data_IF_291412000398
#
_entry.id   IF_291412000398
#
_cell.length_a   1.000
_cell.length_b   1.000
_cell.length_c   1.000
_cell.angle_alpha   90.00
_cell.angle_beta   90.00
_cell.angle_gamma   90.00
#
_symmetry.space_group_name_H-M   'P 1'
#
loop_
_entity.id
_entity.type
_entity.pdbx_description
1 polymer ?
#
# COMPACT_ATOMS: atom_id res chain seq x y z
N UNK A 1 12.18 12.39 17.95
CA UNK A 1 13.07 13.26 17.51
C UNK A 1 12.43 12.35 15.73
N UNK A 2 11.76 13.30 15.04
CA UNK A 2 11.72 12.81 13.45
C UNK A 2 12.22 12.18 13.03
N UNK A 3 12.71 11.14 12.46
CA UNK A 3 14.21 10.33 11.80
C UNK A 3 13.79 11.14 10.54
N UNK A 4 15.38 11.17 10.08
CA UNK A 4 15.43 11.61 8.26
C UNK A 4 15.41 10.88 7.50
N UNK A 5 15.05 9.41 7.66
CA UNK A 5 15.23 8.78 6.50
C UNK A 5 16.16 8.62 5.78
N UNK A 6 16.49 7.81 4.85
CA UNK A 6 17.21 7.59 3.92
C UNK A 6 17.25 8.74 2.71
N UNK A 7 18.18 9.03 2.39
CA UNK A 7 18.26 10.16 1.28
C UNK A 7 18.40 8.99 -0.23
N UNK A 8 17.30 9.14 -1.12
CA UNK A 8 17.40 8.04 -2.43
C UNK A 8 18.15 9.04 -3.55
N UNK A 9 17.80 9.91 -3.94
CA UNK A 9 18.50 10.67 -5.12
C UNK A 9 17.12 10.49 -6.06
N UNK A 10 16.05 10.25 -5.67
CA UNK A 10 15.05 10.04 -6.52
C UNK A 10 13.96 11.26 -6.18
N UNK A 11 12.61 11.06 -6.89
CA UNK A 11 11.42 11.67 -6.27
C UNK A 11 10.95 11.36 -4.79
N UNK A 12 10.68 10.56 -4.65
CA UNK A 12 10.89 10.14 -3.13
C UNK A 12 11.53 11.11 -1.86
N UNK A 13 12.59 11.62 -2.35
CA UNK A 13 13.08 13.09 -1.45
C UNK A 13 12.34 13.69 -1.13
N UNK A 14 11.76 14.39 -2.14
CA UNK A 14 10.45 15.71 -2.40
C UNK A 14 9.58 14.98 -1.47
N UNK A 15 8.94 13.89 -2.04
CA UNK A 15 7.80 13.28 -1.42
C UNK A 15 7.69 13.30 0.08
N UNK A 16 8.91 12.67 0.70
CA UNK A 16 9.21 12.64 2.40
C UNK A 16 9.75 13.99 2.48
N UNK A 17 9.92 15.07 1.71
CA UNK A 17 9.75 16.21 2.66
C UNK A 17 8.65 16.86 2.96
N UNK A 18 7.83 16.84 1.48
CA UNK A 18 6.36 17.36 1.41
C UNK A 18 5.70 16.69 2.92
N UNK A 19 5.59 15.29 2.67
CA UNK A 19 5.35 14.78 3.87
C UNK A 19 5.77 14.91 5.11
N UNK A 20 6.86 15.35 5.51
CA UNK A 20 7.27 15.68 7.30
C UNK A 20 6.76 17.15 7.59
N UNK A 21 6.85 17.90 6.36
CA UNK A 21 6.24 19.64 7.11
C UNK A 21 4.48 19.08 7.00
N UNK A 22 3.74 18.60 6.39
CA UNK A 22 2.09 17.49 6.65
C UNK A 22 2.19 17.59 8.02
N UNK A 23 3.39 15.94 8.13
CA UNK A 23 3.22 15.25 9.38
C UNK A 23 3.63 16.30 10.79
N UNK A 24 4.35 17.42 10.62
CA UNK A 24 4.88 18.92 11.85
C UNK A 24 3.61 19.35 12.03
N UNK A 25 2.61 19.71 11.10
CA UNK A 25 1.31 19.97 11.37
C UNK A 25 0.47 19.10 11.62
N UNK A 26 0.38 17.91 11.46
CA UNK A 26 -0.80 17.07 11.60
C UNK A 26 -0.32 16.81 13.39
N UNK A 27 0.92 16.91 13.89
CA UNK A 27 1.14 16.63 15.08
C UNK A 27 0.86 17.52 16.39
N UNK A 28 0.83 19.01 15.30
CA UNK A 28 0.39 20.47 16.53
C UNK A 28 -0.94 20.16 16.52
N UNK A 29 -1.69 20.11 15.41
CA UNK A 29 -3.80 19.52 16.37
C UNK A 29 -4.01 18.46 16.61
N UNK A 30 -3.23 17.46 16.31
CA UNK A 30 -3.77 15.67 17.61
C UNK A 30 -1.87 15.46 18.13
N UNK A 31 -2.24 15.49 19.19
CA UNK A 31 -0.73 15.14 19.77
C UNK A 31 -0.57 13.31 19.81
N UNK A 32 1.08 13.15 20.10
CA UNK A 32 1.20 11.84 20.00
C UNK A 32 -0.06 11.19 20.82
N UNK A 33 0.22 11.53 22.29
CA UNK A 33 -0.72 10.80 23.29
C UNK A 33 -2.43 10.58 22.70
N UNK A 34 -2.36 11.27 22.06
CA UNK A 34 -4.04 11.69 21.88
C UNK A 34 -4.26 10.43 20.11
N UNK A 35 -3.83 10.93 19.48
CA UNK A 35 -3.50 9.99 18.45
C UNK A 35 -3.10 8.45 18.56
N UNK A 36 -2.85 8.12 19.66
CA UNK A 36 -2.13 6.59 20.40
C UNK A 36 -3.41 6.06 20.82
N UNK A 37 -3.75 7.03 21.94
CA UNK A 37 -5.40 6.74 22.70
C UNK A 37 -6.52 5.98 21.44
N UNK A 38 -6.59 6.87 20.37
CA UNK A 38 -7.30 7.10 19.43
C UNK A 38 -7.28 5.42 18.58
N UNK A 39 -5.84 5.40 18.55
CA UNK A 39 -5.72 3.94 17.40
C UNK A 39 -5.37 2.70 18.55
N UNK A 40 -5.19 3.16 19.82
CA UNK A 40 -6.09 1.94 20.47
C UNK A 40 -7.49 1.25 21.45
N UNK A 41 -8.08 2.73 21.27
CA UNK A 41 -9.47 2.65 21.09
C UNK A 41 -10.22 1.97 19.50
N UNK A 42 -9.47 1.82 18.79
CA UNK A 42 -9.76 1.55 16.90
C UNK A 42 -10.64 0.22 16.92
N UNK A 43 -11.16 -0.06 16.45
CA UNK A 43 -12.62 -0.93 16.36
C UNK A 43 -11.69 -2.15 15.65
N UNK A 44 -12.10 -4.04 15.97
CA UNK A 44 -11.51 -4.69 15.01
C UNK A 44 -10.66 -4.40 13.60
N UNK A 45 -9.70 -5.20 13.36
CA UNK A 45 -9.57 -4.96 12.09
C UNK A 45 -9.47 -5.89 11.03
N UNK A 46 -9.90 -6.16 9.75
CA UNK A 46 -10.02 -7.52 8.64
C UNK A 46 -8.73 -7.62 8.29
N UNK A 47 -8.42 -9.15 8.27
CA UNK A 47 -6.90 -9.50 8.40
C UNK A 47 -6.79 -9.70 7.16
N UNK A 48 -5.34 -8.73 6.68
CA UNK A 48 -5.16 -8.21 5.52
C UNK A 48 -4.07 -9.49 4.99
N UNK A 49 -3.69 -10.14 6.06
CA UNK A 49 -3.01 -11.38 5.45
C UNK A 49 -3.50 -12.62 4.82
N UNK A 50 -5.00 -12.62 5.46
CA UNK A 50 -5.80 -14.05 5.66
C UNK A 50 -6.34 -13.47 4.01
N UNK A 51 -6.80 -12.31 3.83
CA UNK A 51 -7.42 -12.59 2.69
C UNK A 51 -6.21 -12.06 1.22
N UNK A 52 -5.18 -12.38 1.36
CA UNK A 52 -4.09 -12.38 0.26
C UNK A 52 -3.94 -13.69 0.50
N UNK A 53 -4.12 -14.81 1.26
CA UNK A 53 -3.53 -15.96 1.17
C UNK A 53 -4.60 -17.47 0.53
N UNK A 54 -5.66 -16.43 -0.15
CA UNK A 54 -6.71 -17.66 -0.70
C UNK A 54 -5.67 -17.94 -2.05
N UNK A 55 -6.93 -19.32 -2.65
CA UNK A 55 -6.28 -20.09 -3.59
C UNK A 55 -6.21 -18.89 -5.19
N UNK A 56 -5.34 -19.23 -6.03
CA UNK A 56 -5.06 -18.17 -6.69
C UNK A 56 -4.47 -17.04 -6.52
N UNK A 57 -4.76 -16.06 -7.36
CA UNK A 57 -4.08 -14.59 -7.36
C UNK A 57 -4.98 -13.40 -6.38
N UNK A 58 -4.82 -12.92 -5.26
CA UNK A 58 -5.58 -12.18 -4.95
C UNK A 58 -5.49 -11.10 -5.63
N UNK A 59 -6.41 -9.63 -5.67
CA UNK A 59 -6.08 -8.76 -6.25
C UNK A 59 -6.21 -7.69 -5.24
N UNK A 60 -5.53 -6.54 -5.04
CA UNK A 60 -5.58 -5.48 -4.04
C UNK A 60 -5.52 -4.21 -5.27
N UNK A 61 -6.74 -3.62 -5.20
CA UNK A 61 -7.29 -2.50 -5.77
C UNK A 61 -6.51 -1.52 -4.95
N UNK A 62 -6.19 -0.51 -6.35
CA UNK A 62 -5.43 0.71 -5.91
C UNK A 62 -6.30 1.75 -6.18
N UNK A 63 -6.66 2.80 -5.37
CA UNK A 63 -7.73 4.17 -5.31
C UNK A 63 -6.74 5.07 -5.15
N UNK A 64 -6.71 5.68 -6.27
CA UNK A 64 -6.02 7.58 -6.51
C UNK A 64 -6.12 8.58 -7.87
N UNK A 65 -6.08 9.22 -6.97
CA UNK A 65 -6.72 10.86 -8.01
C UNK A 65 -5.42 10.81 -9.22
N UNK A 66 -4.53 10.98 -8.86
CA UNK A 66 -3.25 11.21 -9.68
C UNK A 66 -1.77 10.16 -9.10
N UNK A 67 -0.97 10.86 -9.68
CA UNK A 67 0.28 9.93 -9.96
C UNK A 67 1.44 10.65 -10.32
N UNK A 68 2.43 9.99 -9.63
CA UNK A 68 3.93 11.32 -10.08
C UNK A 68 4.12 10.96 -11.49
N UNK A 69 4.27 9.83 -12.16
CA UNK A 69 4.19 9.17 -13.77
C UNK A 69 2.90 9.66 -14.62
N UNK A 70 1.92 9.69 -14.37
CA UNK A 70 1.07 9.81 -14.98
C UNK A 70 -0.13 10.99 -14.92
N UNK A 71 0.22 12.10 -13.75
CA UNK A 71 -0.77 12.97 -13.60
C UNK A 71 -2.00 12.60 -13.54
N UNK A 72 -2.88 13.62 -13.48
CA UNK A 72 -4.71 13.63 -13.43
C UNK A 72 -4.47 12.15 -13.64
N UNK A 73 -5.20 11.02 -13.03
CA UNK A 73 -6.30 10.04 -13.48
C UNK A 73 -7.68 9.95 -13.44
N UNK A 74 -7.92 10.19 -12.23
CA UNK A 74 -9.56 10.05 -12.03
C UNK A 74 -10.13 11.56 -10.69
N UNK A 75 -10.02 13.13 -10.76
CA UNK A 75 -9.91 14.11 -10.52
C UNK A 75 -11.23 14.06 -9.40
N UNK A 76 -12.26 13.78 -10.24
CA UNK A 76 -13.54 13.65 -9.68
C UNK A 76 -13.83 12.15 -8.40
N UNK A 77 -13.05 11.56 -8.58
CA UNK A 77 -13.49 10.23 -8.13
C UNK A 77 -14.43 10.06 -6.69
N UNK A 78 -15.31 9.43 -6.43
CA UNK A 78 -16.02 9.11 -5.16
C UNK A 78 -15.73 8.14 -4.73
N UNK A 79 -14.60 8.24 -3.56
CA UNK A 79 -13.90 7.09 -2.83
C UNK A 79 -15.27 6.28 -2.19
N UNK A 80 -16.23 6.05 -1.83
CA UNK A 80 -17.22 5.14 -1.68
C UNK A 80 -18.10 4.72 -2.65
N UNK A 81 -18.41 5.32 -3.44
CA UNK A 81 -18.54 4.56 -4.68
C UNK A 81 -17.97 3.72 -5.43
N UNK A 82 -16.36 3.91 -5.53
CA UNK A 82 -15.12 3.00 -6.27
C UNK A 82 -15.20 2.05 -5.19
N UNK A 83 -15.16 2.36 -3.73
CA UNK A 83 -15.07 0.85 -2.94
C UNK A 83 -15.72 -0.08 -3.15
N UNK A 84 -17.33 0.46 -3.25
CA UNK A 84 -18.48 -0.57 -3.46
C UNK A 84 -18.20 -1.11 -5.07
N UNK A 85 -17.47 -0.38 -6.01
CA UNK A 85 -17.54 -1.43 -7.15
C UNK A 85 -16.53 -1.97 -7.13
N UNK A 86 -14.99 -2.05 -6.60
CA UNK A 86 -14.32 -2.75 -5.57
C UNK A 86 -14.79 -4.23 -5.36
N UNK A 87 -15.29 -4.06 -4.44
CA UNK A 87 -15.72 -4.70 -3.44
C UNK A 87 -17.06 -5.71 -3.86
N UNK A 88 -17.64 -5.19 -4.57
CA UNK A 88 -18.39 -5.60 -5.89
C UNK A 88 -18.08 -6.44 -7.07
N UNK A 89 -16.85 -6.42 -7.51
CA UNK A 89 -15.73 -6.95 -8.41
C UNK A 89 -14.73 -8.36 -8.00
N UNK A 90 -14.93 -8.17 -6.47
CA UNK A 90 -14.28 -9.11 -5.89
C UNK A 90 -12.39 -9.39 -5.17
N UNK A 91 -12.40 -7.53 -4.99
CA UNK A 91 -11.61 -6.94 -4.47
C UNK A 91 -11.10 -8.04 -3.28
N UNK A 92 -9.69 -8.46 -3.33
CA UNK A 92 -9.37 -9.22 -1.66
C UNK A 92 -8.74 -8.32 -0.70
N UNK A 93 -8.32 -6.66 -1.27
CA UNK A 93 -8.03 -5.65 -0.49
C UNK A 93 -8.19 -4.59 -1.01
N UNK A 94 -8.12 -3.39 -0.38
CA UNK A 94 -8.65 -2.10 -1.01
C UNK A 94 -6.91 -1.56 -0.64
N UNK A 95 -6.33 -0.89 -1.34
CA UNK A 95 -5.31 0.10 -1.28
C UNK A 95 -5.66 1.48 -1.50
N UNK A 96 -5.56 2.38 -0.55
CA UNK A 96 -5.63 4.04 -0.75
C UNK A 96 -4.33 4.81 -0.30
N UNK A 97 -4.69 5.69 -1.50
CA UNK A 97 -3.41 6.75 -1.05
C UNK A 97 -3.65 8.06 -0.54
N UNK A 98 -3.19 8.10 0.56
CA UNK A 98 -3.87 9.55 1.70
C UNK A 98 -2.61 10.23 1.27
N UNK A 99 -1.25 10.26 0.29
CA UNK A 99 -0.50 10.91 -0.04
C UNK A 99 -1.12 12.41 -0.33
N UNK A 100 -1.39 13.55 -0.21
CA UNK A 100 -1.89 14.38 -0.77
C UNK A 100 -1.03 15.56 -1.84
N UNK A 101 0.23 15.92 -1.40
CA UNK A 101 0.96 16.47 -2.65
C UNK A 101 0.75 15.87 -4.11
N UNK A 102 0.97 14.68 -3.82
CA UNK A 102 1.20 14.08 -5.40
C UNK A 102 0.48 13.18 -6.33
N UNK A 103 -0.34 12.62 -5.11
CA UNK A 103 -1.35 11.81 -5.29
C UNK A 103 -3.07 12.26 -5.27
N UNK A 104 -3.17 13.27 -4.22
CA UNK A 104 -4.40 14.06 -4.16
C UNK A 104 -5.21 13.35 -3.05
N UNK A 105 -4.73 12.60 -2.40
CA UNK A 105 -5.39 11.62 -0.95
C UNK A 105 -5.61 12.38 0.13
N UNK A 106 -6.27 11.49 0.87
CA UNK A 106 -6.72 11.94 2.15
C UNK A 106 -7.03 10.93 2.95
N UNK A 107 -7.11 11.22 4.27
CA UNK A 107 -7.50 10.21 5.76
C UNK A 107 -9.22 10.21 5.23
N UNK A 108 -9.57 11.08 4.79
CA UNK A 108 -10.87 10.77 4.68
C UNK A 108 -11.50 10.19 4.01
N UNK A 109 -10.77 9.86 2.07
CA UNK A 109 -10.88 8.61 1.33
C UNK A 109 -10.05 7.31 2.47
N UNK A 110 -9.37 7.31 3.15
CA UNK A 110 -9.51 5.70 4.25
C UNK A 110 -10.38 5.76 4.63
N UNK A 111 -11.15 6.63 5.59
CA UNK A 111 -11.89 6.52 6.26
C UNK A 111 -13.47 6.45 5.50
N UNK A 112 -13.65 6.65 4.46
CA UNK A 112 -14.70 6.57 3.60
C UNK A 112 -14.65 5.03 2.57
N UNK A 113 -13.51 4.87 2.82
CA UNK A 113 -13.47 3.45 1.84
C UNK A 113 -13.58 2.43 2.89
N UNK A 114 -13.20 2.24 4.14
CA UNK A 114 -12.88 1.53 5.34
C UNK A 114 -14.63 1.67 5.54
N UNK A 115 -15.26 2.48 5.87
CA UNK A 115 -16.39 2.61 6.25
C UNK A 115 -17.64 1.68 5.22
N UNK A 116 -17.35 1.52 4.17
CA UNK A 116 -17.80 0.54 2.75
C UNK A 116 -17.72 -0.70 2.70
N UNK A 117 -16.48 -0.99 2.97
CA UNK A 117 -15.23 -2.28 2.94
C UNK A 117 -15.64 -3.52 4.44
N UNK A 118 -16.21 -2.82 5.13
CA UNK A 118 -15.88 -3.24 6.45
C UNK A 118 -16.63 -4.71 6.63
N UNK A 119 -18.16 -4.61 6.07
CA UNK A 119 -19.32 -4.99 6.16
C UNK A 119 -18.82 -6.52 5.56
N UNK A 120 -18.64 -6.45 3.97
CA UNK A 120 -17.67 -7.33 3.59
C UNK A 120 -16.44 -8.03 3.74
N UNK A 121 -16.09 -7.19 5.38
CA UNK A 121 -14.49 -7.88 5.98
C UNK A 121 -13.46 -7.45 4.45
N UNK A 122 -13.61 -6.66 4.26
CA UNK A 122 -12.61 -6.71 2.84
C UNK A 122 -11.61 -5.15 3.50
N UNK A 123 -10.08 -6.15 3.46
CA UNK A 123 -9.22 -5.16 4.62
C UNK A 123 -8.91 -4.25 3.52
N UNK A 124 -8.61 -3.21 4.13
CA UNK A 124 -8.39 -1.64 3.67
C UNK A 124 -6.97 -1.13 4.37
N UNK A 125 -5.95 -1.25 3.32
CA UNK A 125 -4.50 -0.40 3.33
C UNK A 125 -4.66 1.12 3.46
N UNK A 126 -3.60 1.59 4.29
CA UNK A 126 -3.66 3.32 3.68
C UNK A 126 -2.24 2.81 2.95
N UNK A 127 -2.01 3.27 1.73
CA UNK A 127 -0.66 3.86 1.32
C UNK A 127 -0.59 4.74 1.45
N UNK A 128 0.72 5.25 1.97
CA UNK A 128 1.15 6.69 2.05
C UNK A 128 2.84 6.45 2.58
N UNK A 129 3.71 7.02 2.47
CA UNK A 129 5.31 7.16 2.55
C UNK A 129 5.27 7.34 4.37
N UNK A 130 5.61 6.39 4.88
CA UNK A 130 5.93 5.78 6.03
C UNK A 130 6.76 5.59 6.78
N UNK A 131 7.26 6.48 7.99
CA UNK A 131 8.37 7.01 8.17
C UNK A 131 8.59 7.43 9.91
N UNK A 132 7.40 7.30 10.66
CA UNK A 132 7.15 7.88 11.73
C UNK A 132 5.90 7.27 12.57
N UNK A 133 6.24 6.70 14.24
CA UNK A 133 5.71 6.31 14.69
C UNK A 133 3.78 6.73 15.15
N UNK A 134 4.22 8.19 14.70
CA UNK A 134 3.00 8.79 14.74
C UNK A 134 1.98 8.27 13.42
N UNK A 135 2.38 8.21 12.34
CA UNK A 135 1.93 7.74 11.24
C UNK A 135 1.09 6.07 11.43
N UNK A 136 1.71 5.84 11.77
CA UNK A 136 1.50 4.45 12.15
C UNK A 136 -0.09 4.41 13.17
N UNK A 137 0.53 4.90 14.10
CA UNK A 137 -0.84 5.51 15.07
C UNK A 137 -2.05 6.26 13.88
N UNK A 138 -1.59 7.13 13.30
CA UNK A 138 -2.70 7.71 12.77
C UNK A 138 -3.49 6.58 11.68
N UNK A 139 -2.76 5.61 11.33
CA UNK A 139 -3.40 4.78 10.35
C UNK A 139 -4.52 4.29 10.77
N UNK A 140 -4.35 3.37 12.06
CA UNK A 140 -4.73 2.99 13.05
C UNK A 140 -5.94 3.75 13.37
N UNK A 141 -6.31 4.65 14.00
CA UNK A 141 -6.79 5.53 14.29
C UNK A 141 -7.86 5.45 13.06
N UNK A 142 -7.51 5.89 11.98
CA UNK A 142 -8.33 6.35 10.81
C UNK A 142 -9.03 4.95 9.71
N UNK A 143 -8.69 3.65 10.90
CA UNK A 143 -9.67 2.34 10.43
C UNK A 143 -8.80 1.70 9.62
N UNK A 144 -7.21 1.97 9.05
CA UNK A 144 -6.75 1.00 8.37
C UNK A 144 -6.56 -0.52 8.92
N UNK A 145 -6.82 -1.08 7.82
CA UNK A 145 -6.42 -3.19 8.47
C UNK A 145 -4.85 -3.02 8.25
N UNK A 146 -4.21 -2.62 7.21
CA UNK A 146 -2.78 -2.53 6.71
C UNK A 146 -2.16 -1.18 6.26
N UNK A 147 -0.62 -1.57 6.32
CA UNK A 147 0.03 0.19 6.04
C UNK A 147 0.80 -0.23 5.06
N UNK A 148 2.13 0.42 4.08
CA UNK A 148 2.90 0.18 3.51
C UNK A 148 3.99 0.24 4.72
N UNK A 149 5.27 -0.13 4.35
CA UNK A 149 6.44 0.34 4.87
C UNK A 149 7.64 0.35 3.14
N UNK A 150 8.09 1.29 2.54
CA UNK A 150 9.26 1.33 1.79
C UNK A 150 10.57 1.46 2.79
N UNK A 151 11.56 0.32 1.88
CA UNK A 151 12.18 -0.13 2.42
C UNK A 151 13.69 1.21 2.03
N UNK A 152 13.52 1.64 0.99
CA UNK A 152 13.99 2.34 0.02
C UNK A 152 14.06 3.85 1.08
N UNK A 153 13.31 4.33 1.85
CA UNK A 153 13.34 5.65 2.80
C UNK A 153 13.45 5.43 4.12
N UNK A 154 13.73 4.16 4.42
CA UNK A 154 13.98 3.68 5.94
C UNK A 154 15.51 3.53 6.22
N UNK A 155 15.89 3.66 7.67
CA UNK A 155 17.13 3.56 8.20
C UNK A 155 16.53 1.89 8.42
N UNK A 156 17.63 0.77 8.76
CA UNK A 156 16.96 -0.60 9.41
C UNK A 156 16.60 -0.51 10.48
N UNK A 157 16.54 0.27 11.62
CA UNK A 157 16.21 0.09 13.10
C UNK A 157 15.03 1.03 12.82
N UNK A 158 14.99 1.81 12.22
CA UNK A 158 13.68 2.53 12.11
C UNK A 158 12.45 1.76 11.58
N UNK A 159 13.00 0.89 10.29
CA UNK A 159 12.06 0.17 9.84
C UNK A 159 11.66 -1.41 10.57
N UNK A 160 12.68 -1.83 11.91
CA UNK A 160 12.45 -2.81 12.54
C UNK A 160 11.34 -1.83 13.55
N UNK A 161 11.42 -0.75 14.03
CA UNK A 161 10.58 -0.48 15.18
C UNK A 161 8.98 -0.05 14.40
N UNK A 162 9.24 0.35 13.23
CA UNK A 162 7.67 0.87 12.49
C UNK A 162 7.06 -0.85 12.20
N UNK A 163 7.81 -1.47 11.70
CA UNK A 163 7.29 -3.34 11.34
C UNK A 163 6.50 -3.72 12.59
N UNK A 164 7.25 -3.67 14.02
CA UNK A 164 7.00 -4.26 15.13
C UNK A 164 5.73 -3.17 15.76
N UNK A 165 5.50 -1.97 15.66
CA UNK A 165 4.69 -1.24 16.41
C UNK A 165 3.23 -1.32 15.51
N UNK A 166 3.44 -2.00 14.16
CA UNK A 166 2.44 -2.04 13.35
C UNK A 166 1.46 -3.64 13.82
N UNK A 167 2.48 -3.91 13.86
CA UNK A 167 1.97 -5.74 13.87
C UNK A 167 1.54 -5.86 15.46
N UNK A 168 1.97 -5.33 16.38
CA UNK A 168 1.57 -4.66 17.87
C UNK A 168 0.09 -3.95 17.71
N UNK A 169 0.03 -3.10 16.91
CA UNK A 169 -1.68 -2.54 16.70
C UNK A 169 -2.39 -3.52 15.75
N UNK A 170 -2.25 -4.49 15.46
CA UNK A 170 -2.98 -5.07 14.69
C UNK A 170 -3.54 -4.95 13.13
N UNK A 171 -2.22 -4.52 13.16
CA UNK A 171 -1.78 -3.82 11.24
C UNK A 171 -1.48 -4.82 10.63
N UNK A 172 -1.64 -4.89 9.24
CA UNK A 172 -1.26 -5.78 8.63
C UNK A 172 -0.03 -4.82 7.95
N UNK A 173 1.11 -5.08 6.97
CA UNK A 173 2.51 -4.59 6.68
C UNK A 173 2.70 -5.26 5.44
N UNK A 174 2.11 -4.48 4.40
CA UNK A 174 2.88 -4.52 3.03
C UNK A 174 4.49 -3.87 3.00
N UNK A 175 5.68 -4.76 2.85
CA UNK A 175 6.83 -4.59 2.87
C UNK A 175 7.24 -4.41 1.30
N UNK A 176 7.51 -3.07 1.25
CA UNK A 176 8.05 -2.43 -0.47
C UNK A 176 9.29 -2.54 -0.26
N UNK A 177 9.75 -2.79 -1.38
CA UNK A 177 11.35 -3.21 -2.29
C UNK A 177 11.39 -3.31 -3.36
N UNK A 178 12.44 -2.87 -3.89
CA UNK A 178 12.62 -2.34 -5.56
C UNK A 178 14.19 -2.57 -6.18
N UNK A 179 14.73 -3.46 -4.83
CA UNK A 179 16.10 -4.15 -5.40
C UNK A 179 16.58 -5.34 -4.73
N UNK A 180 17.50 -6.27 -5.09
CA UNK A 180 18.20 -7.61 -4.32
C UNK A 180 18.82 -6.85 -2.74
N UNK A 181 19.16 -5.45 -2.81
CA UNK A 181 20.09 -5.13 -1.52
C UNK A 181 18.82 -4.46 -0.30
N UNK A 182 17.76 -4.24 -1.36
CA UNK A 182 15.99 -3.66 -0.46
C UNK A 182 15.97 -5.29 0.20
N UNK A 183 15.32 -5.77 -0.63
CA UNK A 183 15.13 -7.30 -0.23
C UNK A 183 15.53 -8.04 0.93
N UNK A 184 17.11 -8.05 0.90
CA UNK A 184 18.02 -8.53 1.95
C UNK A 184 17.37 -8.04 2.98
N UNK A 185 17.59 -6.10 3.15
CA UNK A 185 17.46 -5.71 4.16
C UNK A 185 15.77 -5.87 4.71
N UNK A 186 14.77 -6.24 3.94
CA UNK A 186 13.53 -6.54 4.47
C UNK A 186 13.70 -7.46 5.13
N UNK A 187 14.41 -8.98 4.70
CA UNK A 187 14.21 -10.59 5.38
C UNK A 187 14.84 -10.37 6.31
N UNK A 188 15.57 -9.36 6.96
CA UNK A 188 16.06 -9.30 8.52
C UNK A 188 15.08 -9.52 9.17
N UNK A 189 14.37 -8.73 8.98
CA UNK A 189 12.90 -8.82 10.00
C UNK A 189 11.99 -9.85 10.01
N UNK A 190 12.08 -10.44 8.95
CA UNK A 190 11.30 -11.60 8.74
C UNK A 190 9.70 -11.21 8.49
N UNK A 191 9.70 -9.81 7.56
CA UNK A 191 7.70 -9.94 7.72
C UNK A 191 7.09 -10.86 6.67
N UNK A 192 5.91 -10.80 7.06
CA UNK A 192 4.58 -11.82 6.25
C UNK A 192 4.80 -11.64 4.99
N UNK A 193 4.51 -10.34 4.90
CA UNK A 193 3.78 -9.82 2.90
C UNK A 193 5.05 -8.53 2.58
N UNK A 194 5.39 -9.45 1.61
CA UNK A 194 6.53 -8.83 0.84
C UNK A 194 6.06 -8.01 -0.57
N UNK A 195 6.26 -6.58 -1.02
CA UNK A 195 5.76 -6.15 -2.21
C UNK A 195 6.88 -5.72 -3.05
N UNK A 196 7.24 -6.40 -4.20
CA UNK A 196 8.06 -6.12 -5.31
C UNK A 196 7.67 -4.88 -6.30
N UNK A 197 7.61 -3.90 -6.48
CA UNK A 197 7.48 -2.92 -7.14
C UNK A 197 8.09 -2.33 -8.30
N UNK A 198 7.66 -3.11 -9.43
CA UNK A 198 8.26 -2.90 -10.68
C UNK A 198 8.62 -1.66 -11.35
N UNK A 199 8.31 -0.46 -10.57
CA UNK A 199 8.45 0.80 -10.80
C UNK A 199 9.59 1.36 -10.54
N UNK A 200 10.62 1.53 -11.07
CA UNK A 200 11.86 2.65 -11.25
C UNK A 200 11.27 3.74 -10.55
N UNK A 201 11.95 4.35 -9.05
CA UNK A 201 11.85 5.05 -8.97
C UNK A 201 12.13 6.43 -9.32
N UNK A 202 13.73 5.94 -10.23
CA UNK A 202 14.75 7.05 -10.52
C UNK A 202 14.20 7.80 -12.24
N UNK A 203 13.78 6.45 -12.88
CA UNK A 203 13.32 6.84 -14.30
C UNK A 203 11.70 7.00 -14.48
N UNK A 204 10.94 6.21 -13.03
CA UNK A 204 9.18 6.17 -13.38
C UNK A 204 9.12 5.40 -14.65
N UNK A 205 10.07 4.80 -15.29
CA UNK A 205 9.76 3.19 -15.56
C UNK A 205 9.03 2.34 -15.18
N UNK A 206 8.40 1.48 -15.30
CA UNK A 206 7.96 -0.12 -15.15
C UNK A 206 7.90 -0.96 -15.88
N UNK A 207 8.85 -1.99 -15.54
CA UNK A 207 9.62 -3.06 -16.13
C UNK A 207 9.31 -4.32 -14.93
N UNK A 208 8.03 -5.10 -15.34
CA UNK A 208 7.63 -6.34 -14.59
C UNK A 208 8.32 -7.28 -14.61
N UNK A 209 9.52 -7.03 -15.70
CA UNK A 209 10.91 -8.40 -15.07
C UNK A 209 11.45 -7.88 -13.78
N UNK A 210 11.23 -7.50 -13.41
CA UNK A 210 11.91 -6.89 -11.90
C UNK A 210 11.55 -7.83 -11.20
N UNK A 211 10.12 -7.91 -11.18
CA UNK A 211 9.18 -9.33 -10.17
C UNK A 211 10.04 -10.48 -10.29
N UNK A 212 10.18 -10.86 -11.56
CA UNK A 212 9.92 -12.13 -12.08
C UNK A 212 11.98 -12.31 -11.49
N UNK A 213 12.35 -11.37 -12.14
CA UNK A 213 14.34 -11.40 -11.43
C UNK A 213 14.73 -11.67 -9.54
N UNK A 214 14.07 -10.84 -8.76
CA UNK A 214 13.27 -10.78 -7.23
C UNK A 214 12.33 -12.14 -6.54
N UNK A 215 11.62 -12.20 -7.21
CA UNK A 215 10.45 -13.66 -6.94
C UNK A 215 11.47 -14.85 -6.27
N UNK A 216 12.37 -15.58 -7.02
CA UNK A 216 12.79 -16.72 -6.71
C UNK A 216 13.63 -16.63 -5.36
N UNK A 217 14.22 -15.21 -4.87
CA UNK A 217 14.39 -15.15 -3.69
C UNK A 217 13.91 -14.26 -2.30
N UNK A 218 12.80 -14.29 -2.84
CA UNK A 218 11.79 -14.71 -1.55
C UNK A 218 11.29 -15.91 -0.63
N UNK A 219 11.41 -16.13 0.35
CA UNK A 219 11.25 -17.13 1.30
C UNK A 219 9.65 -17.87 0.97
N UNK A 220 9.34 -19.40 0.43
CA UNK A 220 8.08 -19.67 -0.03
C UNK A 220 7.36 -19.30 1.06
N UNK A 221 7.29 -19.31 2.56
CA UNK A 221 6.49 -19.04 3.67
C UNK A 221 5.74 -17.37 3.41
N UNK A 222 6.28 -16.69 2.63
CA UNK A 222 5.84 -14.87 2.91
C UNK A 222 4.93 -15.30 1.27
N UNK A 223 3.75 -14.08 1.91
CA UNK A 223 3.38 -13.52 0.77
C UNK A 223 3.94 -12.48 0.17
N UNK A 224 4.06 -13.10 -1.33
CA UNK A 224 4.51 -12.23 -2.13
C UNK A 224 3.68 -11.36 -3.32
N UNK A 225 3.53 -10.08 -3.12
CA UNK A 225 2.85 -8.97 -4.09
C UNK A 225 3.71 -8.58 -5.12
N UNK A 226 2.83 -8.33 -6.25
CA UNK A 226 3.61 -7.59 -7.66
C UNK A 226 2.99 -6.35 -7.72
N UNK A 227 3.57 -5.19 -8.12
CA UNK A 227 2.96 -4.01 -7.50
C UNK A 227 3.53 -3.48 -9.16
N UNK A 228 2.48 -2.08 -9.50
CA UNK A 228 3.28 -1.59 -10.53
C UNK A 228 2.79 -2.59 -12.16
N UNK A 229 2.75 -1.86 -12.75
CA UNK A 229 3.21 -2.23 -14.45
C UNK A 229 2.42 -3.11 -15.05
N UNK A 230 0.99 -3.72 -14.55
CA UNK A 230 -0.02 -4.79 -14.71
C UNK A 230 -0.97 -3.92 -15.90
N UNK A 231 -1.18 -4.54 -16.85
CA UNK A 231 -2.14 -3.56 -17.42
C UNK A 231 -3.29 -4.35 -17.82
N UNK A 232 -3.40 -5.64 -17.30
CA UNK A 232 -4.34 -6.58 -17.78
C UNK A 232 -3.95 -8.37 -17.36
N UNK A 233 -5.48 -9.28 -17.86
CA UNK A 233 -5.08 -10.09 -17.39
C UNK A 233 -4.13 -11.03 -17.35
N UNK A 234 -3.46 -10.79 -18.75
CA UNK A 234 -2.20 -11.69 -19.24
C UNK A 234 -0.88 -10.96 -18.14
N UNK A 235 -0.69 -10.11 -18.25
CA UNK A 235 0.14 -9.34 -16.53
C UNK A 235 0.20 -9.57 -15.80
N UNK A 236 -1.05 -9.91 -15.27
CA UNK A 236 -1.73 -10.65 -13.51
C UNK A 236 -0.85 -12.19 -13.74
N UNK A 237 -1.57 -13.23 -15.02
CA UNK A 237 -0.61 -14.19 -15.24
C UNK A 237 0.19 -14.57 -15.06
N UNK A 238 1.41 -13.85 -15.93
CA UNK A 238 2.72 -13.83 -15.84
C UNK A 238 3.10 -13.40 -14.32
N UNK A 239 2.98 -12.58 -13.50
CA UNK A 239 3.29 -12.55 -11.89
C UNK A 239 2.83 -13.76 -10.90
N UNK A 240 1.76 -14.22 -11.59
CA UNK A 240 1.24 -15.66 -10.82
C UNK A 240 2.08 -17.02 -11.22
N UNK A 241 2.48 -17.33 -12.41
CA UNK A 241 3.28 -17.83 -13.32
C UNK A 241 4.73 -17.67 -12.28
N UNK A 242 5.19 -17.02 -12.57
CA UNK A 242 6.30 -16.02 -11.76
C UNK A 242 6.52 -16.00 -9.74
N UNK A 243 5.20 -16.55 -9.22
CA UNK A 243 4.91 -16.65 -7.97
C UNK A 243 4.61 -15.80 -6.82
N UNK A 244 3.40 -14.99 -7.69
CA UNK A 244 2.89 -13.41 -7.28
C UNK A 244 1.62 -14.44 -6.09
N UNK A 245 1.07 -14.25 -5.26
CA UNK A 245 0.18 -14.67 -4.20
C UNK A 245 -0.76 -13.73 -4.66
N UNK A 246 -0.56 -12.11 -4.68
CA UNK A 246 -1.00 -11.33 -4.93
C UNK A 246 -0.76 -10.06 -6.16
N UNK A 247 -1.33 -8.79 -6.46
CA UNK A 247 -1.33 -8.34 -7.31
C UNK A 247 -1.47 -6.46 -6.73
N UNK A 248 -1.17 -5.40 -6.81
CA UNK A 248 -1.90 -4.36 -6.57
C UNK A 248 -1.62 -3.41 -7.85
N UNK A 249 -3.20 -3.49 -8.06
CA UNK A 249 -3.45 -2.90 -9.34
C UNK A 249 -4.52 -1.51 -8.77
N UNK A 250 -3.68 0.42 -9.64
CA UNK A 250 -4.44 0.93 -9.39
C UNK A 250 -4.70 1.50 -11.40
N UNK A 251 -3.55 2.06 -11.78
CA UNK A 251 -4.13 2.90 -12.85
C UNK A 251 -5.08 2.12 -13.96
N UNK A 252 -4.64 0.92 -14.29
CA UNK A 252 -5.50 0.23 -15.14
C UNK A 252 -7.08 -0.10 -14.81
N UNK A 253 -6.82 0.31 -13.30
CA UNK A 253 -8.73 0.28 -12.57
C UNK A 253 -8.76 1.77 -12.78
N UNK A 254 -8.57 2.74 -12.85
CA UNK A 254 -8.47 4.02 -12.81
C UNK A 254 -8.89 4.56 -14.08
N UNK A 255 -8.40 3.96 -15.01
CA UNK A 255 -8.76 4.22 -17.06
C UNK A 255 -9.40 3.38 -17.15
N UNK A 256 -10.37 2.89 -16.44
CA UNK A 256 -11.40 1.52 -17.13
C UNK A 256 -12.59 2.13 -16.90
N UNK A 257 -12.53 3.08 -15.79
CA UNK A 257 -14.00 3.82 -16.17
C UNK A 257 -15.38 2.97 -15.89
N UNK A 258 -16.20 2.80 -16.51
CA UNK A 258 -17.60 2.31 -15.87
C UNK A 258 -17.43 0.78 -16.09
N UNK A 259 -16.05 0.30 -16.67
CA UNK A 259 -16.04 -1.16 -16.56
C UNK A 259 -15.28 -1.51 -15.53
N UNK A 260 -14.89 -1.11 -14.27
CA UNK A 260 -14.02 -1.26 -13.30
C UNK A 260 -14.31 -2.69 -12.36
N UNK A 261 -15.50 -2.91 -11.87
CA UNK A 261 -15.85 -4.06 -11.57
C UNK A 261 -15.68 -5.29 -12.51
N UNK A 262 -15.98 -5.26 -13.55
CA UNK A 262 -15.81 -6.17 -14.30
C UNK A 262 -13.73 -6.67 -14.95
N UNK A 263 -13.55 -5.57 -14.82
CA UNK A 263 -11.87 -5.82 -14.48
C UNK A 263 -11.43 -6.51 -13.05
N UNK A 264 -11.94 -5.99 -12.23
CA UNK A 264 -11.14 -6.53 -11.21
C UNK A 264 -11.91 -7.92 -11.44
N UNK A 265 -13.06 -8.24 -11.28
CA UNK A 265 -13.56 -9.91 -11.27
C UNK A 265 -12.57 -10.78 -12.60
N UNK A 266 -12.09 -10.08 -13.55
CA UNK A 266 -11.47 -10.85 -14.67
C UNK A 266 -10.03 -10.79 -13.36
N UNK A 267 -9.83 -10.24 -13.19
CA UNK A 267 -8.08 -10.22 -12.43
C UNK A 267 -8.30 -10.97 -11.35
N UNK A 268 -9.23 -11.44 -10.66
CA UNK A 268 -9.15 -11.84 -9.73
C UNK A 268 -9.43 -13.74 -9.85
N UNK A 269 -9.73 -13.96 -10.54
CA UNK A 269 -9.75 -15.18 -11.68
C UNK A 269 -8.69 -15.70 -11.83
#
# INVERSE_FOLDING_TARGET
>A
MISHGKNTGTVLDEIVANKREALLEAQREISLPAVRNAAESAGSRSDFYTALSGPGVSVITEMKRSSASAGSLAPELDPSKMAKTFVYGGASAISVLTEASHFSGTLDDLRMVKAVAEPDRVPVMQKDFVFSDYQIYEAAANGADAVLLIIAILEPDQYSELLDLALDLGLGVLVEVFSEDELDTALVQNPQIIGINNRDLKTLKTDIALFESLAPQVPKDKILVAESGMKGVEDVRRMEASGAHAVLIGESLMRAGGSVSELVARLAR
#
